data_IF_859557906266
#
_entry.id   IF_859557906266
#
_cell.length_a   1.000
_cell.length_b   1.000
_cell.length_c   1.000
_cell.angle_alpha   90.00
_cell.angle_beta   90.00
_cell.angle_gamma   90.00
#
_symmetry.space_group_name_H-M   'P 1'
#
loop_
_entity.id
_entity.type
_entity.pdbx_description
1 polymer ?
#
# COMPACT_ATOMS: atom_id res chain seq x y z
N UNK A 1 -0.11 29.22 24.23
CA UNK A 1 1.22 28.90 24.68
C UNK A 1 0.99 27.84 26.02
N UNK A 2 0.67 28.03 26.63
CA UNK A 2 -0.05 26.64 27.80
C UNK A 2 -0.01 25.25 27.57
N UNK A 3 -1.01 24.89 26.43
CA UNK A 3 -1.02 23.14 25.82
C UNK A 3 0.29 22.93 24.91
N UNK A 4 1.15 24.49 24.84
CA UNK A 4 2.29 23.74 23.80
C UNK A 4 3.33 23.42 25.47
N UNK A 5 3.24 23.96 26.41
CA UNK A 5 3.92 23.41 27.45
C UNK A 5 3.39 22.59 27.79
N UNK A 6 2.41 22.03 28.57
CA UNK A 6 1.65 20.95 29.00
C UNK A 6 1.93 19.24 27.85
N UNK A 7 1.85 19.67 26.76
CA UNK A 7 2.39 18.98 25.65
C UNK A 7 4.06 18.17 25.86
N UNK A 8 4.91 19.24 25.72
CA UNK A 8 6.05 18.63 26.33
C UNK A 8 6.22 17.82 27.51
N UNK A 9 5.23 18.39 28.29
CA UNK A 9 5.40 18.04 29.70
C UNK A 9 4.94 16.37 30.00
N UNK A 10 3.76 16.45 29.46
CA UNK A 10 3.65 14.97 29.21
C UNK A 10 4.79 13.80 28.76
N UNK A 11 5.38 14.48 27.36
CA UNK A 11 6.36 13.51 26.80
C UNK A 11 7.47 13.33 27.71
N UNK A 12 7.76 13.82 28.56
CA UNK A 12 8.78 14.56 29.70
C UNK A 12 9.19 13.01 30.03
N UNK A 13 10.92 12.15 29.82
CA UNK A 13 11.02 10.62 30.64
C UNK A 13 10.49 10.83 31.99
N UNK A 14 10.75 11.89 32.99
CA UNK A 14 10.28 11.84 33.62
C UNK A 14 8.84 11.71 34.44
N UNK A 15 8.03 12.20 33.38
CA UNK A 15 6.10 11.46 33.82
C UNK A 15 6.36 9.97 33.01
N UNK A 16 6.91 9.71 32.26
CA UNK A 16 7.24 8.55 31.46
C UNK A 16 7.39 6.99 32.30
N UNK A 17 8.11 7.79 32.98
CA UNK A 17 8.82 6.38 33.88
C UNK A 17 8.14 6.60 34.92
N UNK A 18 7.81 7.24 35.42
CA UNK A 18 6.51 6.94 36.81
C UNK A 18 5.52 6.40 36.10
N UNK A 19 4.29 6.78 34.71
CA UNK A 19 3.67 5.98 34.14
C UNK A 19 3.92 4.12 34.06
N UNK A 20 5.28 3.86 33.50
CA UNK A 20 5.84 2.70 33.64
C UNK A 20 6.04 2.15 34.67
N UNK A 21 6.34 3.10 36.04
CA UNK A 21 6.63 2.25 37.35
C UNK A 21 5.31 1.69 37.89
N UNK A 22 4.53 2.90 37.64
CA UNK A 22 3.06 3.08 38.35
C UNK A 22 2.03 2.08 37.37
N UNK A 23 2.21 1.20 36.87
CA UNK A 23 1.11 0.73 36.05
C UNK A 23 1.96 -0.30 35.04
N UNK A 24 2.91 -1.77 35.79
CA UNK A 24 4.12 -2.46 35.36
C UNK A 24 2.92 -3.43 34.57
N UNK A 25 1.73 -3.58 34.56
CA UNK A 25 0.71 -4.37 33.41
C UNK A 25 1.32 -3.73 31.69
N UNK A 26 1.07 -2.60 31.87
CA UNK A 26 1.49 -2.10 30.85
C UNK A 26 2.50 -2.98 29.55
N UNK A 27 3.80 -3.14 30.44
CA UNK A 27 4.79 -3.90 29.60
C UNK A 27 5.97 -3.23 28.24
N UNK A 28 5.83 -1.98 29.14
CA UNK A 28 6.38 -0.98 28.38
C UNK A 28 6.83 0.04 29.20
N UNK A 29 8.16 0.09 28.36
CA UNK A 29 8.90 0.74 28.81
C UNK A 29 8.80 2.69 28.70
N UNK A 30 9.78 3.81 29.02
CA UNK A 30 9.33 5.21 29.08
C UNK A 30 9.86 5.26 27.88
N UNK A 31 10.47 4.88 27.20
CA UNK A 31 11.29 5.23 25.48
C UNK A 31 10.04 4.40 24.16
N UNK A 32 9.55 3.04 24.75
CA UNK A 32 8.42 2.81 23.81
C UNK A 32 7.03 3.37 24.25
N UNK A 33 6.53 3.97 24.96
CA UNK A 33 5.76 5.34 25.64
C UNK A 33 6.01 6.44 25.19
N UNK A 34 7.44 6.23 25.18
CA UNK A 34 7.53 8.03 24.24
C UNK A 34 7.25 8.32 22.68
N UNK A 35 7.56 6.94 22.18
CA UNK A 35 7.41 6.66 20.95
C UNK A 35 5.65 6.23 20.32
N UNK A 36 4.93 5.70 21.61
CA UNK A 36 3.70 5.70 21.03
C UNK A 36 2.05 6.54 21.79
N UNK A 37 2.73 7.27 22.63
CA UNK A 37 2.05 8.31 22.60
C UNK A 37 2.21 9.81 22.06
N UNK A 38 1.33 10.59 21.44
CA UNK A 38 0.92 11.53 20.44
C UNK A 38 0.11 12.54 21.31
N UNK A 39 -0.10 13.86 21.34
CA UNK A 39 -0.76 15.02 22.07
C UNK A 39 -1.01 15.33 20.32
N UNK A 40 -3.09 15.62 20.59
CA UNK A 40 -3.37 16.38 19.43
C UNK A 40 -4.08 17.33 20.37
N UNK A 41 -4.03 18.75 20.02
CA UNK A 41 -4.81 19.99 20.92
C UNK A 41 -5.75 20.53 19.40
N UNK A 42 -6.68 20.61 19.82
CA UNK A 42 -7.65 21.88 18.56
C UNK A 42 -7.30 23.60 19.27
N UNK A 43 -6.78 24.16 18.26
CA UNK A 43 -6.92 25.29 17.97
C UNK A 43 -7.73 26.41 18.98
N UNK A 44 -6.90 27.33 19.40
CA UNK A 44 -8.11 28.30 20.69
C UNK A 44 -8.95 28.19 21.69
N UNK A 45 -8.73 26.37 21.62
CA UNK A 45 -9.13 26.13 22.98
C UNK A 45 -8.10 25.58 24.55
N UNK A 46 -8.48 25.16 25.29
CA UNK A 46 -7.71 24.61 26.75
C UNK A 46 -7.73 22.81 26.10
N UNK A 47 -7.96 22.21 24.90
CA UNK A 47 -8.81 20.92 25.06
C UNK A 47 -7.51 20.49 24.58
N UNK A 48 -6.71 18.89 24.87
CA UNK A 48 -6.33 18.38 24.27
C UNK A 48 -6.29 16.74 24.01
N UNK A 49 -6.29 15.90 23.46
CA UNK A 49 -6.29 14.72 23.46
C UNK A 49 -5.18 13.55 23.44
N UNK A 50 -4.85 12.94 24.54
CA UNK A 50 -3.88 11.85 24.70
C UNK A 50 -4.16 10.84 23.86
N UNK A 51 -3.46 10.59 22.86
CA UNK A 51 -3.95 9.70 21.19
C UNK A 51 -2.67 8.57 22.34
N UNK A 52 -2.55 6.79 22.07
CA UNK A 52 -2.32 6.19 21.99
C UNK A 52 -1.88 5.36 20.75
N UNK A 53 -0.90 4.52 20.53
CA UNK A 53 -0.96 3.55 19.57
C UNK A 53 -0.56 2.17 19.98
N UNK A 54 -1.18 1.28 19.49
CA UNK A 54 -0.42 0.54 20.08
C UNK A 54 -1.41 -1.66 18.84
N UNK A 55 -0.86 -2.38 19.16
CA UNK A 55 -1.13 -3.44 17.83
C UNK A 55 -2.99 -3.90 18.78
N UNK A 56 -3.28 -3.78 20.35
CA UNK A 56 -4.49 -3.88 20.37
C UNK A 56 -4.90 -2.70 21.13
N UNK A 57 -6.22 -2.48 20.74
CA UNK A 57 -6.72 -0.63 20.98
C UNK A 57 -7.23 -0.94 22.62
N UNK A 58 -7.44 -2.51 23.35
CA UNK A 58 -7.16 -2.32 24.88
C UNK A 58 -6.16 -1.79 25.45
N UNK A 59 -5.02 -2.44 25.03
CA UNK A 59 -4.11 -1.69 25.30
C UNK A 59 -3.52 -0.46 25.38
N UNK A 60 -3.60 0.09 24.18
CA UNK A 60 -3.87 1.30 23.43
C UNK A 60 -4.97 2.52 24.76
N UNK A 61 -6.00 2.14 24.87
CA UNK A 61 -6.98 2.54 26.06
C UNK A 61 -6.25 3.25 27.14
N UNK A 62 -5.74 1.63 27.77
CA UNK A 62 -4.90 1.52 29.21
C UNK A 62 -4.00 2.64 29.05
N UNK A 63 -3.25 2.49 28.49
CA UNK A 63 -1.48 3.65 28.30
C UNK A 63 -2.06 4.94 27.97
N UNK A 64 -3.27 5.15 27.40
CA UNK A 64 -4.04 6.68 27.56
C UNK A 64 -4.36 7.18 28.68
N UNK A 65 -5.05 6.30 29.31
CA UNK A 65 -5.95 6.53 31.00
C UNK A 65 -4.79 6.83 31.93
N UNK A 66 -3.90 5.61 32.02
CA UNK A 66 -2.33 5.93 32.32
C UNK A 66 -1.59 7.00 32.72
N UNK A 67 -1.26 7.21 31.44
CA UNK A 67 -1.00 8.50 30.93
C UNK A 67 -0.79 9.89 31.60
N UNK A 68 -3.16 9.99 31.01
CA UNK A 68 -3.50 10.88 31.84
C UNK A 68 -3.40 11.17 33.48
N UNK A 69 -4.04 9.98 33.83
CA UNK A 69 -3.76 9.98 35.34
C UNK A 69 -2.76 10.28 35.74
N UNK A 70 -1.66 9.70 35.50
CA UNK A 70 -0.23 10.56 36.38
C UNK A 70 -0.13 11.56 35.87
N UNK A 71 -0.29 11.93 34.69
CA UNK A 71 -0.26 13.63 34.46
C UNK A 71 -1.21 14.09 35.04
N UNK A 72 -2.15 14.10 35.73
CA UNK A 72 -3.32 14.82 36.32
C UNK A 72 -2.54 15.46 38.16
N UNK A 73 -2.17 13.80 38.09
CA UNK A 73 -1.71 13.74 39.43
C UNK A 73 -0.06 14.89 39.80
N UNK A 74 0.47 15.02 38.83
CA UNK A 74 2.45 15.60 38.35
C UNK A 74 2.01 17.04 38.25
N UNK A 75 0.82 17.00 37.32
CA UNK A 75 0.40 18.58 37.25
C UNK A 75 -0.04 19.49 38.58
N UNK A 76 -0.51 18.38 39.48
CA UNK A 76 -1.32 18.86 40.74
C UNK A 76 -0.01 19.38 41.69
N UNK A 77 0.85 18.79 41.40
CA UNK A 77 2.25 18.42 42.29
C UNK A 77 3.34 19.88 41.85
N UNK A 78 3.50 19.58 40.58
CA UNK A 78 4.49 20.16 39.95
C UNK A 78 4.26 22.06 39.86
N UNK A 79 2.64 22.00 39.55
CA UNK A 79 2.37 23.73 38.94
C UNK A 79 1.03 24.36 39.86
N UNK A 80 0.87 23.15 41.07
CA UNK A 80 -0.56 23.61 42.07
C UNK A 80 -1.56 23.99 40.90
N UNK A 81 -1.82 23.54 40.34
CA UNK A 81 -3.11 23.41 39.26
C UNK A 81 -4.13 22.54 39.54
N UNK A 82 -5.00 22.64 40.22
CA UNK A 82 -6.15 21.91 40.56
C UNK A 82 -7.61 21.83 39.47
N UNK A 83 -7.40 22.90 38.09
CA UNK A 83 -7.97 22.87 36.97
C UNK A 83 -8.21 21.89 36.07
N UNK A 84 -7.53 20.51 36.09
CA UNK A 84 -7.39 19.41 35.02
C UNK A 84 -7.91 18.93 35.31
N UNK A 85 -9.02 18.98 34.39
CA UNK A 85 -9.82 17.62 34.20
C UNK A 85 -9.83 16.90 33.49
N UNK A 86 -10.13 15.09 33.43
CA UNK A 86 -10.12 14.76 32.19
C UNK A 86 -11.47 14.38 31.63
N UNK A 87 -12.05 15.07 30.50
CA UNK A 87 -13.39 15.15 29.57
C UNK A 87 -13.95 13.63 29.96
N UNK A 88 -13.09 12.89 28.60
CA UNK A 88 -13.34 11.76 28.39
C UNK A 88 -12.18 10.63 28.37
N UNK A 89 -12.47 9.54 29.57
CA UNK A 89 -11.62 8.27 29.05
C UNK A 89 -11.51 7.61 28.09
N UNK A 90 -10.52 6.48 27.86
CA UNK A 90 -10.47 5.53 26.95
C UNK A 90 -11.47 4.15 27.12
N UNK A 91 -12.08 4.50 26.27
CA UNK A 91 -13.34 2.90 26.87
C UNK A 91 -12.14 1.55 26.21
N UNK A 92 -11.56 0.58 27.11
CA UNK A 92 -10.88 -0.50 26.41
C UNK A 92 -11.65 -1.50 25.73
N UNK A 93 -13.30 -1.48 26.05
CA UNK A 93 -13.91 -2.38 25.81
C UNK A 93 -14.90 -2.00 24.34
N UNK A 94 -14.26 -0.50 23.88
CA UNK A 94 -14.74 -0.05 22.21
C UNK A 94 -14.14 -0.98 21.23
N UNK A 95 -14.45 -1.27 20.22
CA UNK A 95 -13.64 -1.69 19.11
C UNK A 95 -13.43 -0.56 17.74
N UNK A 96 -12.66 -0.11 17.83
CA UNK A 96 -12.74 0.81 16.62
C UNK A 96 -11.33 -0.22 15.66
N UNK A 97 -11.93 0.56 14.48
CA UNK A 97 -11.01 -0.42 13.47
C UNK A 97 -9.17 -0.13 13.35
N UNK A 98 -8.42 -0.42 12.67
CA UNK A 98 -7.26 -0.07 12.61
C UNK A 98 -6.98 0.83 11.79
N UNK A 99 -6.01 1.85 12.48
CA UNK A 99 -5.76 3.25 11.54
C UNK A 99 -4.20 3.29 10.81
N UNK A 100 -3.42 2.20 11.16
CA UNK A 100 -2.83 1.59 9.69
C UNK A 100 -2.60 -0.14 10.21
N UNK A 101 -2.05 -0.36 8.70
CA UNK A 101 -1.75 0.25 7.21
C UNK A 101 -2.93 0.34 6.76
N UNK A 102 -2.57 1.63 5.48
CA UNK A 102 -3.92 1.58 4.79
C UNK A 102 -3.68 0.55 3.61
N UNK A 103 -4.68 -0.23 3.40
CA UNK A 103 -3.82 -1.28 2.39
C UNK A 103 -4.25 -0.68 0.96
N UNK A 104 -5.42 -0.08 1.10
CA UNK A 104 -6.05 0.87 -0.52
C UNK A 104 -4.59 1.67 -0.94
N UNK A 105 -4.34 2.40 0.30
CA UNK A 105 -3.42 3.42 -0.69
C UNK A 105 -1.71 2.45 -0.40
N UNK A 106 -2.07 1.76 -0.10
CA UNK A 106 -0.77 0.88 -0.04
C UNK A 106 -0.35 0.32 -1.85
N UNK A 107 -1.60 -0.35 -1.91
CA UNK A 107 -1.68 -1.01 -3.03
C UNK A 107 -1.51 -0.21 -4.03
N UNK A 108 -2.22 0.73 -4.24
CA UNK A 108 -2.63 2.05 -5.38
C UNK A 108 -0.60 2.40 -5.41
N UNK A 109 0.10 2.51 -4.91
CA UNK A 109 1.12 3.30 -4.91
C UNK A 109 2.05 2.22 -5.26
N UNK A 110 2.28 1.22 -4.56
CA UNK A 110 2.98 -0.04 -5.04
C UNK A 110 2.81 -0.36 -6.66
N UNK A 111 1.22 -0.95 -7.31
CA UNK A 111 0.52 -0.97 -8.62
C UNK A 111 1.51 0.63 -9.68
N UNK A 112 1.24 1.81 -9.17
CA UNK A 112 1.86 2.46 -10.13
C UNK A 112 3.55 2.42 -10.35
N UNK A 113 3.95 2.10 -9.12
CA UNK A 113 5.76 1.86 -8.71
C UNK A 113 5.98 0.73 -10.17
N UNK A 114 5.26 -0.45 -10.27
CA UNK A 114 5.15 -1.61 -10.49
C UNK A 114 5.12 -1.33 -12.34
N UNK A 115 4.36 -0.49 -12.50
CA UNK A 115 3.95 -0.39 -13.73
C UNK A 115 5.13 0.24 -14.86
N UNK A 116 5.66 1.55 -13.81
CA UNK A 116 6.87 2.45 -13.79
C UNK A 116 8.57 1.31 -14.33
N UNK A 117 8.29 0.34 -13.08
CA UNK A 117 9.74 -0.58 -13.37
C UNK A 117 9.23 -1.47 -14.71
N UNK A 118 7.93 -1.82 -14.98
CA UNK A 118 8.06 -2.74 -16.13
C UNK A 118 8.21 -2.23 -17.63
N UNK A 119 7.92 -0.70 -17.67
CA UNK A 119 8.23 0.07 -18.57
C UNK A 119 9.86 0.40 -18.66
N UNK A 120 10.41 0.61 -17.48
CA UNK A 120 11.79 0.52 -17.40
C UNK A 120 12.97 -0.31 -17.86
N UNK A 121 12.43 -1.75 -17.24
CA UNK A 121 12.34 -2.98 -17.67
C UNK A 121 12.10 -3.42 -19.54
N UNK A 122 11.12 -3.43 -19.72
CA UNK A 122 11.26 -3.44 -21.40
C UNK A 122 11.61 -2.11 -22.21
N UNK A 123 11.96 -1.26 -22.03
CA UNK A 123 13.03 -0.31 -22.31
C UNK A 123 14.74 -0.88 -22.45
N UNK A 124 15.37 -0.95 -21.09
CA UNK A 124 16.48 -1.93 -20.76
C UNK A 124 16.84 -2.87 -21.47
N UNK A 125 15.36 -3.85 -21.90
CA UNK A 125 15.63 -5.31 -22.89
C UNK A 125 15.90 -4.72 -24.14
N UNK A 126 14.68 -3.81 -24.60
CA UNK A 126 14.97 -3.22 -25.69
C UNK A 126 16.34 -3.11 -26.31
N UNK A 127 17.05 -2.15 -25.37
CA UNK A 127 18.60 -1.62 -25.57
C UNK A 127 19.54 -2.68 -25.55
N UNK A 128 19.38 -3.67 -24.64
CA UNK A 128 20.23 -4.60 -24.81
C UNK A 128 19.79 -5.74 -26.06
N UNK A 129 18.67 -5.89 -26.67
CA UNK A 129 18.73 -6.41 -27.93
C UNK A 129 19.29 -5.91 -29.22
N UNK A 130 20.56 -6.74 -29.80
CA UNK A 130 21.28 -5.81 -30.92
C UNK A 130 20.76 -6.75 -31.94
N UNK A 131 19.66 -7.06 -32.13
CA UNK A 131 19.07 -7.37 -33.35
C UNK A 131 18.69 -5.96 -34.18
N UNK A 132 18.43 -6.03 -35.46
CA UNK A 132 18.51 -4.64 -36.42
C UNK A 132 16.67 -5.41 -37.26
N UNK A 133 15.72 -4.56 -36.63
CA UNK A 133 14.35 -4.75 -36.92
C UNK A 133 13.92 -3.92 -37.89
N UNK A 134 14.54 -3.22 -38.40
CA UNK A 134 14.23 -1.97 -39.47
C UNK A 134 15.02 -2.01 -40.39
N UNK A 135 14.33 -1.03 -42.18
CA UNK A 135 15.14 -0.99 -42.93
C UNK A 135 16.37 0.07 -42.63
N UNK A 136 15.95 1.14 -41.67
CA UNK A 136 16.47 2.44 -41.55
C UNK A 136 17.60 2.32 -40.38
N UNK A 137 17.45 1.03 -39.39
CA UNK A 137 18.70 0.35 -38.84
C UNK A 137 19.94 -0.17 -39.37
N UNK A 138 18.99 -1.10 -40.51
CA UNK A 138 20.45 -1.88 -41.62
C UNK A 138 21.17 -0.56 -42.20
N UNK A 139 20.39 0.48 -42.64
CA UNK A 139 21.07 1.18 -43.41
C UNK A 139 21.71 2.59 -42.23
N UNK A 140 22.08 2.42 -41.87
CA UNK A 140 21.94 3.23 -40.52
C UNK A 140 23.70 2.64 -40.01
N UNK A 141 23.42 1.19 -39.30
CA UNK A 141 24.79 0.68 -39.06
C UNK A 141 25.24 0.13 -40.74
N UNK A 142 24.74 -0.15 -41.48
CA UNK A 142 25.67 -0.91 -42.38
C UNK A 142 26.44 0.13 -43.70
N UNK A 143 25.91 1.54 -43.53
CA UNK A 143 26.31 2.81 -44.62
C UNK A 143 25.73 2.08 -46.15
N UNK A 144 24.86 1.19 -46.27
CA UNK A 144 24.63 0.82 -47.84
C UNK A 144 23.21 1.02 -47.92
N UNK A 145 22.85 1.00 -49.74
CA UNK A 145 21.28 1.34 -49.71
C UNK A 145 20.67 -0.37 -49.47
N UNK A 146 19.72 0.02 -49.53
CA UNK A 146 18.34 -1.62 -49.25
C UNK A 146 18.28 -1.65 -50.43
N UNK A 147 18.89 -2.89 -50.94
CA UNK A 147 18.74 -3.27 -52.35
C UNK A 147 16.96 -4.22 -52.75
N UNK A 148 16.75 -4.86 -52.04
CA UNK A 148 15.56 -5.64 -51.72
C UNK A 148 14.86 -5.83 -50.71
N UNK A 149 13.78 -5.93 -50.14
CA UNK A 149 12.37 -6.68 -48.86
C UNK A 149 12.22 -8.07 -49.39
N UNK A 150 12.46 -9.02 -48.71
CA UNK A 150 12.40 -10.40 -48.87
C UNK A 150 11.41 -10.58 -47.50
N UNK A 151 9.71 -10.31 -47.92
CA UNK A 151 8.95 -10.85 -47.00
C UNK A 151 8.58 -12.30 -46.54
N UNK A 152 8.94 -12.66 -45.34
CA UNK A 152 8.37 -14.07 -45.04
C UNK A 152 7.15 -13.76 -45.06
N UNK A 153 7.18 -15.29 -46.18
CA UNK A 153 5.84 -15.87 -45.80
C UNK A 153 5.66 -17.31 -45.05
N UNK A 154 4.43 -17.32 -44.24
CA UNK A 154 4.18 -18.62 -43.39
C UNK A 154 3.33 -19.04 -43.64
N UNK A 155 3.01 -20.32 -43.48
CA UNK A 155 2.20 -21.28 -44.20
C UNK A 155 0.56 -21.31 -43.79
N UNK A 156 0.33 -20.29 -42.79
CA UNK A 156 -1.14 -20.03 -43.04
C UNK A 156 -1.20 -18.56 -44.41
N UNK A 157 -0.04 -18.05 -44.79
CA UNK A 157 -0.29 -16.94 -45.89
C UNK A 157 -0.22 -17.99 -46.83
N UNK A 158 -0.40 -19.00 -47.05
CA UNK A 158 -0.55 -19.86 -48.32
C UNK A 158 -1.39 -20.84 -48.30
N UNK A 159 -2.24 -20.69 -47.48
CA UNK A 159 -3.76 -21.04 -46.92
C UNK A 159 -4.79 -20.26 -47.87
N UNK A 160 -4.95 -20.07 -49.17
CA UNK A 160 -6.08 -19.55 -49.75
C UNK A 160 -7.45 -19.66 -49.20
N UNK A 161 -8.28 -18.49 -49.65
CA UNK A 161 -9.73 -18.78 -48.70
C UNK A 161 -10.49 -19.83 -49.58
N UNK A 162 -10.15 -20.66 -50.78
CA UNK A 162 -10.72 -21.55 -51.62
C UNK A 162 -10.64 -23.36 -51.41
N UNK A 163 -9.70 -23.41 -50.21
CA UNK A 163 -9.27 -24.43 -49.70
C UNK A 163 -10.09 -25.16 -48.36
N UNK A 164 -10.64 -23.95 -48.04
CA UNK A 164 -11.78 -24.69 -46.70
C UNK A 164 -13.74 -25.13 -47.47
N UNK A 165 -13.83 -24.96 -48.59
CA UNK A 165 -14.99 -25.39 -49.09
C UNK A 165 -14.60 -26.59 -49.74
N UNK A 166 -13.81 -26.81 -50.34
CA UNK A 166 -13.92 -28.23 -50.57
C UNK A 166 -13.74 -29.91 -49.63
N UNK A 167 -13.58 -29.46 -48.65
CA UNK A 167 -13.37 -30.58 -47.96
C UNK A 167 -14.73 -31.13 -47.22
N UNK A 168 -15.78 -30.10 -47.32
CA UNK A 168 -16.65 -30.40 -47.41
C UNK A 168 -17.80 -31.20 -48.16
N UNK A 169 -17.15 -31.16 -49.64
CA UNK A 169 -18.36 -31.27 -50.63
C UNK A 169 -18.43 -33.19 -50.89
N UNK A 170 -17.59 -33.79 -49.95
CA UNK A 170 -17.30 -35.22 -50.76
C UNK A 170 -18.06 -36.27 -49.85
N UNK A 171 -19.20 -35.69 -49.06
CA UNK A 171 -20.11 -36.69 -48.24
C UNK A 171 -21.61 -36.87 -48.66
N UNK A 172 -21.60 -37.10 -49.91
CA UNK A 172 -23.52 -37.25 -49.96
C UNK A 172 -23.41 -37.60 -51.51
N UNK A 173 -22.96 -39.04 -51.67
CA UNK A 173 -23.01 -39.70 -52.45
C UNK A 173 -24.13 -41.02 -52.53
N UNK A 174 -25.90 -41.02 -52.30
CA UNK A 174 -26.36 -42.01 -52.25
C UNK A 174 -26.47 -42.98 -53.49
N UNK A 175 -26.37 -44.35 -52.91
CA UNK A 175 -27.17 -45.42 -53.22
C UNK A 175 -28.26 -45.21 -53.13
N UNK A 176 -29.82 -45.22 -54.17
CA UNK A 176 -30.70 -45.94 -54.40
C UNK A 176 -31.10 -46.22 -55.80
N UNK A 177 -30.72 -47.66 -55.90
CA UNK A 177 -30.90 -48.06 -57.45
C UNK A 177 -31.59 -49.47 -56.87
N UNK A 178 -32.66 -49.57 -56.50
CA UNK A 178 -33.34 -50.92 -56.66
C UNK A 178 -34.41 -51.31 -58.04
N UNK A 179 -34.12 -52.07 -58.73
CA UNK A 179 -34.67 -52.49 -59.70
C UNK A 179 -34.52 -54.04 -59.97
N UNK A 180 -36.01 -54.59 -59.70
CA UNK A 180 -36.67 -55.45 -60.56
C UNK A 180 -36.46 -57.35 -60.07
N UNK A 181 -37.54 -57.96 -59.94
CA UNK A 181 -38.00 -58.96 -59.94
C UNK A 181 -39.77 -59.09 -59.49
#
# INVERSE_FOLDING_TARGET
MLIKTFKQLILTPRILEKVAAAYPDLHTSAGELAGKIGISSVSETQIMTVIATDGSYARAANMANAVSKVFQSEIRTLMNLDNVSVLNWADPAANYGPISPNPVKNVAIVFVLSILIGIALAFLLEHMDSSVKTEQEVRAKLGLPLLADVPRIRKRDLIGPDDSERTTMGARGKPNVTMDA
#
